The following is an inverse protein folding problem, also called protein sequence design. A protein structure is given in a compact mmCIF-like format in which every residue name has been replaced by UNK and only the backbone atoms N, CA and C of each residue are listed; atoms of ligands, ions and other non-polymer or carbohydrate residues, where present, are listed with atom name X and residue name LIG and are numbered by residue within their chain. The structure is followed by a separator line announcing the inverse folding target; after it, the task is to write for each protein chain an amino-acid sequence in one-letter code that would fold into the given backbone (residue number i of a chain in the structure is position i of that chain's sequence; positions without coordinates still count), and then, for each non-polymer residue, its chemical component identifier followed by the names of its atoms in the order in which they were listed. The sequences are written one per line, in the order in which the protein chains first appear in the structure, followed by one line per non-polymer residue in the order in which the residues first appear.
data_IF_634623035778
#
_entry.id   IF_634623035778
#
_cell.length_a   1.000
_cell.length_b   1.000
_cell.length_c   1.000
_cell.angle_alpha   90.00
_cell.angle_beta   90.00
_cell.angle_gamma   90.00
#
_symmetry.space_group_name_H-M   'P 1'
#
loop_
_entity.id
_entity.type
_entity.pdbx_description
1 polymer ?
#
# COMPACT_ATOMS: atom_id res chain seq x y z
N UNK A 1 -10.78 -27.36 12.29
CA UNK A 1 -9.58 -26.21 13.09
C UNK A 1 -10.05 -25.06 12.74
N UNK A 2 -10.11 -23.84 13.52
CA UNK A 2 -10.38 -22.69 13.27
C UNK A 2 -9.49 -21.59 12.43
N UNK A 3 -10.12 -21.31 11.43
CA UNK A 3 -9.85 -20.32 10.19
C UNK A 3 -9.73 -19.32 10.71
N UNK A 4 -9.80 -19.20 12.26
CA UNK A 4 -9.70 -17.37 12.84
C UNK A 4 -8.66 -16.48 11.78
N UNK A 5 -9.11 -15.86 11.12
CA UNK A 5 -8.19 -15.19 10.22
C UNK A 5 -7.77 -13.98 10.95
N UNK A 6 -6.73 -12.97 11.46
CA UNK A 6 -6.34 -12.11 11.67
C UNK A 6 -7.04 -10.78 11.23
N UNK A 7 -7.44 -9.75 11.88
CA UNK A 7 -7.99 -8.56 11.14
C UNK A 7 -6.71 -7.59 11.24
N UNK A 8 -6.68 -7.27 9.82
CA UNK A 8 -5.56 -6.31 9.58
C UNK A 8 -5.72 -5.20 8.65
N UNK A 9 -4.91 -4.07 9.58
CA UNK A 9 -5.31 -2.75 8.51
C UNK A 9 -3.99 -2.02 8.01
N UNK A 10 -4.16 -1.32 7.13
CA UNK A 10 -2.84 -0.47 6.86
C UNK A 10 -3.39 1.08 7.36
N UNK A 11 -2.18 1.88 7.77
CA UNK A 11 -2.38 3.28 7.59
C UNK A 11 -1.24 4.22 6.54
N UNK A 12 -1.55 4.44 5.91
CA UNK A 12 -0.32 5.84 5.33
C UNK A 12 -0.54 6.66 5.85
N UNK A 13 0.73 7.70 5.61
CA UNK A 13 0.97 8.81 6.25
C UNK A 13 0.64 9.81 5.61
N UNK A 14 0.70 11.01 5.49
CA UNK A 14 0.13 12.27 4.63
C UNK A 14 1.63 12.44 3.93
N UNK A 15 2.41 13.08 2.79
CA UNK A 15 3.56 13.47 2.79
C UNK A 15 3.63 14.39 4.11
N UNK A 16 5.52 14.46 4.45
CA UNK A 16 5.97 14.93 5.21
C UNK A 16 6.76 16.35 4.45
N UNK A 17 7.37 17.66 5.36
CA UNK A 17 7.03 18.89 4.62
C UNK A 17 8.51 18.87 3.52
N UNK A 18 9.31 18.04 4.02
CA UNK A 18 10.70 17.62 3.50
C UNK A 18 10.35 17.26 2.12
N UNK A 19 9.24 15.94 2.02
CA UNK A 19 9.05 15.03 1.04
C UNK A 19 8.81 15.84 -0.04
N UNK A 20 7.54 16.70 0.57
CA UNK A 20 6.74 18.19 -0.39
C UNK A 20 7.88 19.31 -1.06
N UNK A 21 9.08 19.62 -0.17
CA UNK A 21 10.29 20.92 -0.67
C UNK A 21 11.14 19.66 -1.69
N UNK A 22 11.50 18.59 -1.54
CA UNK A 22 12.38 17.98 -2.52
C UNK A 22 11.77 16.96 -3.57
N UNK A 23 10.18 17.19 -3.58
CA UNK A 23 9.31 16.84 -4.63
C UNK A 23 9.61 14.78 -4.48
N UNK A 24 9.84 14.77 -3.48
CA UNK A 24 9.67 13.24 -3.49
C UNK A 24 8.59 12.63 -4.17
N UNK A 25 8.22 11.42 -4.64
CA UNK A 25 7.39 10.87 -5.50
C UNK A 25 7.02 10.10 -4.35
N UNK A 26 5.31 10.19 -4.02
CA UNK A 26 4.60 9.12 -3.70
C UNK A 26 4.52 8.07 -4.35
N UNK A 27 5.12 6.96 -4.14
CA UNK A 27 4.95 5.57 -4.59
C UNK A 27 3.77 4.60 -3.64
N UNK A 28 3.11 5.01 -2.55
CA UNK A 28 1.96 4.30 -2.20
C UNK A 28 0.37 5.04 -2.23
N UNK A 29 -0.23 4.17 -3.26
CA UNK A 29 -1.68 4.50 -3.07
C UNK A 29 -2.70 3.30 -2.60
N UNK A 30 -4.04 3.76 -2.38
CA UNK A 30 -4.73 3.33 -1.58
C UNK A 30 -6.15 3.14 -1.97
N UNK A 31 -6.74 2.51 -2.77
CA UNK A 31 -7.59 1.79 -3.30
C UNK A 31 -8.43 0.67 -2.73
N UNK A 32 -9.64 1.27 -2.12
CA UNK A 32 -10.67 1.15 -1.05
C UNK A 32 -10.12 -0.36 0.09
N UNK A 33 -9.67 -1.22 -0.20
CA UNK A 33 -9.15 -2.22 0.88
C UNK A 33 -7.73 -2.73 0.36
N UNK A 34 -7.48 -2.14 -0.79
CA UNK A 34 -5.74 -2.24 -1.90
C UNK A 34 -5.01 -1.48 -1.48
N UNK A 35 -3.54 -1.59 -0.76
CA UNK A 35 -2.86 -0.43 -0.79
C UNK A 35 -1.96 -1.29 -2.33
N UNK A 36 -1.80 -0.63 -2.92
CA UNK A 36 -1.06 0.12 -4.25
C UNK A 36 1.16 0.85 -4.26
N UNK A 37 1.63 -0.50 -4.16
CA UNK A 37 2.95 0.17 -4.08
C UNK A 37 3.64 0.05 -5.83
N UNK A 38 3.84 1.49 -5.59
CA UNK A 38 4.74 1.65 -7.32
C UNK A 38 6.33 1.42 -7.19
N UNK A 39 6.47 1.12 -8.23
CA UNK A 39 8.42 1.13 -8.10
C UNK A 39 8.66 2.54 -7.97
N UNK A 40 10.04 2.58 -7.35
CA UNK A 40 10.40 3.81 -7.34
C UNK A 40 11.49 3.98 -8.47
N UNK A 41 12.05 2.92 -9.05
CA UNK A 41 13.21 3.12 -9.79
C UNK A 41 12.98 2.68 -11.45
N UNK A 42 12.78 3.79 -12.43
CA UNK A 42 12.66 3.47 -13.77
C UNK A 42 13.93 2.84 -14.29
N UNK A 43 14.72 2.86 -13.86
CA UNK A 43 16.36 2.62 -14.36
C UNK A 43 16.81 1.19 -14.43
N UNK A 44 16.13 0.31 -13.49
CA UNK A 44 16.27 -1.02 -13.62
C UNK A 44 15.84 -1.95 -14.96
N UNK A 45 16.41 -3.07 -14.91
CA UNK A 45 16.33 -3.54 -16.74
C UNK A 45 14.81 -3.85 -16.44
N UNK A 46 14.31 -3.98 -17.53
CA UNK A 46 12.90 -4.16 -17.93
C UNK A 46 12.18 -5.85 -17.63
N UNK A 47 13.11 -6.79 -16.95
CA UNK A 47 12.64 -7.87 -16.41
C UNK A 47 13.05 -8.89 -15.06
N UNK A 48 13.03 -6.85 -14.22
CA UNK A 48 13.30 -7.33 -12.82
C UNK A 48 12.04 -7.19 -11.99
N UNK A 49 11.08 -8.37 -11.31
CA UNK A 49 9.61 -8.66 -10.85
C UNK A 49 10.27 -7.09 -9.47
N UNK A 50 10.49 -6.41 -9.30
CA UNK A 50 10.63 -5.30 -8.43
C UNK A 50 10.12 -4.05 -9.31
N UNK A 51 10.21 -4.41 -10.55
CA UNK A 51 9.35 -2.97 -11.61
C UNK A 51 7.90 -3.30 -11.35
N UNK A 52 7.18 -4.63 -10.81
CA UNK A 52 6.07 -4.10 -10.98
C UNK A 52 4.87 -3.85 -9.90
N UNK A 53 4.14 -3.22 -10.21
CA UNK A 53 3.05 -2.49 -8.52
C UNK A 53 2.80 -3.77 -8.22
N UNK A 54 2.80 -3.43 -6.91
CA UNK A 54 3.00 -4.33 -5.90
C UNK A 54 1.45 -4.46 -4.59
N UNK A 55 0.46 -5.36 -5.34
CA UNK A 55 -1.13 -4.92 -4.74
C UNK A 55 -1.14 -5.90 -3.24
N UNK A 56 -1.35 -5.03 -1.72
CA UNK A 56 -1.97 -5.53 -0.93
C UNK A 56 -3.12 -5.90 -0.81
N UNK A 57 -3.84 -6.56 -1.00
CA UNK A 57 -5.61 -7.09 -0.47
C UNK A 57 -5.92 -7.01 1.07
N UNK A 58 -6.47 -6.32 1.38
CA UNK A 58 -6.51 -5.85 3.06
C UNK A 58 -8.47 -6.91 3.04
N UNK A 59 -8.46 -8.20 2.81
CA UNK A 59 -9.85 -8.96 2.61
C UNK A 59 -10.48 -8.60 3.22
N UNK A 60 -11.90 -8.07 3.11
CA UNK A 60 -12.69 -7.43 4.14
C UNK A 60 -13.21 -8.53 5.35
N UNK A 61 -12.94 -8.16 6.47
CA UNK A 61 -13.63 -8.55 7.60
C UNK A 61 -15.08 -7.48 7.50
N UNK A 62 -16.40 -7.92 7.90
CA UNK A 62 -17.24 -6.98 8.25
C UNK A 62 -16.83 -5.66 9.62
N UNK A 63 -16.35 -4.52 9.54
CA UNK A 63 -16.63 -3.32 10.20
C UNK A 63 -17.70 -3.50 10.76
N UNK A 64 -17.36 -4.51 12.47
CA UNK A 64 -18.31 -3.72 13.69
C UNK A 64 -19.17 -2.85 13.65
N UNK A 65 -20.32 -1.98 13.46
CA UNK A 65 -20.40 -0.60 13.78
C UNK A 65 -19.96 -0.19 14.97
N UNK A 66 -19.58 0.72 15.46
CA UNK A 66 -19.09 1.43 16.59
C UNK A 66 -20.48 2.19 17.16
N UNK A 67 -21.05 1.15 18.31
CA UNK A 67 -21.84 2.16 19.26
C UNK A 67 -21.96 3.76 19.57
#
# INVERSE_FOLDING_TARGET
MGDSKVKVAVRVRPMNRRELDLHTKCVVDVDANKVILHPVNTNLSKGDARHHPRAADLGQSPSLPVK
#
